data_IF_539534406320
#
_entry.id   IF_539534406320
#
_cell.length_a   1.000
_cell.length_b   1.000
_cell.length_c   1.000
_cell.angle_alpha   90.00
_cell.angle_beta   90.00
_cell.angle_gamma   90.00
#
_symmetry.space_group_name_H-M   'P 1'
#
loop_
_entity.id
_entity.type
_entity.pdbx_description
1 polymer ?
#
# COMPACT_ATOMS: atom_id res chain seq x y z
N UNK A 1 15.68 -2.24 17.12
CA UNK A 1 13.71 -3.23 17.20
C UNK A 1 13.84 -4.23 16.82
N UNK A 2 13.69 -5.46 17.69
CA UNK A 2 13.98 -6.70 17.83
C UNK A 2 12.44 -7.38 17.30
N UNK A 3 11.30 -6.08 16.63
CA UNK A 3 10.27 -6.84 16.40
C UNK A 3 10.04 -6.17 15.16
N UNK A 4 10.66 -6.83 13.89
CA UNK A 4 10.37 -6.01 12.54
C UNK A 4 8.98 -7.22 12.47
N UNK A 5 8.04 -6.58 12.10
CA UNK A 5 6.39 -7.27 11.64
C UNK A 5 7.29 -7.28 10.00
N UNK A 6 6.94 -8.52 9.24
CA UNK A 6 7.92 -8.29 7.91
C UNK A 6 7.03 -7.37 7.26
N UNK A 7 7.68 -6.87 6.16
CA UNK A 7 7.05 -5.53 5.17
C UNK A 7 5.31 -5.84 4.62
N UNK A 8 5.63 -7.42 4.49
CA UNK A 8 4.27 -7.72 3.85
C UNK A 8 3.44 -7.72 4.45
N UNK A 9 3.39 -7.74 5.98
CA UNK A 9 2.55 -7.67 7.03
C UNK A 9 2.22 -6.46 7.88
N UNK A 10 3.07 -5.71 7.75
CA UNK A 10 3.16 -4.48 8.17
C UNK A 10 2.73 -3.06 7.31
N UNK A 11 3.45 -3.05 5.91
CA UNK A 11 3.12 -2.15 5.14
C UNK A 11 2.14 -2.34 4.01
N UNK A 12 2.65 -3.47 3.54
CA UNK A 12 1.79 -3.82 1.96
C UNK A 12 0.77 -4.04 2.47
N UNK A 13 0.37 -5.05 3.89
CA UNK A 13 -1.03 -5.24 3.88
C UNK A 13 -2.45 -4.89 3.57
N UNK A 14 -2.04 -3.21 3.96
CA UNK A 14 -3.02 -1.69 3.12
C UNK A 14 -3.34 -1.50 1.95
N UNK A 15 -1.68 -1.87 0.94
CA UNK A 15 -1.95 -1.70 -0.63
C UNK A 15 -2.40 -3.27 -1.04
N UNK A 16 -2.31 -4.57 -0.21
CA UNK A 16 -3.10 -5.37 -0.82
C UNK A 16 -4.60 -5.60 -0.47
N UNK A 17 -5.06 -4.35 0.04
CA UNK A 17 -6.50 -4.59 0.66
C UNK A 17 -7.14 -3.56 -0.53
N UNK A 18 -6.20 -2.30 -0.60
CA UNK A 18 -6.63 -1.18 -2.35
C UNK A 18 -6.79 -2.24 -3.33
N UNK A 19 -5.69 -3.00 -3.40
CA UNK A 19 -5.39 -3.66 -4.98
C UNK A 19 -7.01 -4.32 -4.72
N UNK A 20 -7.28 -5.06 -3.89
CA UNK A 20 -8.58 -6.37 -3.98
C UNK A 20 -9.34 -5.05 -4.26
N UNK A 21 -9.78 -4.16 -3.94
CA UNK A 21 -10.76 -3.13 -4.15
C UNK A 21 -10.96 -2.89 -5.84
N UNK A 22 -9.78 -2.52 -5.91
CA UNK A 22 -9.92 -2.69 -7.63
C UNK A 22 -10.16 -3.60 -8.29
N UNK A 23 -8.98 -4.50 -8.20
CA UNK A 23 -9.00 -5.82 -8.77
C UNK A 23 -10.54 -6.73 -8.56
N UNK A 24 -10.69 -6.89 -7.55
CA UNK A 24 -11.54 -8.10 -6.86
C UNK A 24 -10.07 -9.13 -6.25
N UNK A 25 -11.11 -10.30 -6.30
CA UNK A 25 -10.15 -11.76 -5.82
C UNK A 25 -8.71 -11.78 -6.78
N UNK A 26 -7.54 -11.84 -5.83
CA UNK A 26 -6.30 -12.32 -6.24
C UNK A 26 -6.51 -13.83 -6.62
N UNK A 27 -5.67 -14.39 -7.54
CA UNK A 27 -4.99 -15.41 -7.77
C UNK A 27 -3.61 -15.83 -7.86
N UNK A 28 -2.71 -14.94 -7.72
CA UNK A 28 -1.47 -14.69 -8.06
C UNK A 28 -0.99 -13.61 -7.62
N UNK A 29 0.37 -13.96 -6.70
CA UNK A 29 1.66 -12.82 -6.09
C UNK A 29 2.57 -13.23 -6.60
N UNK A 30 3.38 -12.41 -6.80
CA UNK A 30 5.08 -12.49 -7.30
C UNK A 30 5.77 -11.20 -6.41
N UNK A 31 6.24 -11.32 -5.30
CA UNK A 31 6.86 -10.88 -4.81
C UNK A 31 8.40 -10.69 -4.88
N UNK A 32 9.44 -9.39 -4.58
CA UNK A 32 10.57 -9.26 -4.41
C UNK A 32 11.00 -8.45 -3.39
N UNK A 33 11.95 -8.65 -2.74
CA UNK A 33 12.10 -8.37 -0.80
C UNK A 33 13.51 -7.84 -1.16
N UNK A 34 14.12 -6.39 -0.98
CA UNK A 34 15.42 -5.93 -1.02
C UNK A 34 15.76 -5.51 0.50
N UNK A 35 17.01 -5.32 0.95
CA UNK A 35 17.43 -4.59 1.87
C UNK A 35 18.72 -3.63 1.77
N UNK A 36 18.47 -2.35 1.84
CA UNK A 36 19.74 -1.92 1.75
C UNK A 36 20.33 -0.87 3.57
N UNK A 37 19.21 -1.96 4.38
CA UNK A 37 19.42 -1.61 5.54
C UNK A 37 19.60 -2.80 6.80
N UNK A 38 20.98 -3.22 7.24
CA UNK A 38 21.96 -4.30 7.67
C UNK A 38 20.96 -4.85 8.74
N UNK A 39 20.29 -3.75 9.66
CA UNK A 39 20.12 -4.61 10.52
C UNK A 39 18.18 -5.36 10.24
N UNK A 40 17.74 -4.49 9.13
CA UNK A 40 16.35 -4.95 9.04
C UNK A 40 16.79 -6.79 8.52
N UNK A 41 17.93 -6.51 7.40
CA UNK A 41 18.57 -7.79 6.85
C UNK A 41 18.87 -8.60 8.05
N UNK A 42 19.42 -8.42 8.95
CA UNK A 42 19.93 -9.40 9.82
C UNK A 42 18.52 -9.25 11.03
N UNK A 43 17.44 -9.27 10.89
CA UNK A 43 15.99 -9.45 11.52
C UNK A 43 15.39 -10.45 10.50
N UNK A 44 15.59 -10.66 9.11
CA UNK A 44 15.18 -11.54 8.58
C UNK A 44 13.86 -10.93 7.48
N UNK A 45 14.15 -9.29 7.45
CA UNK A 45 13.05 -8.47 7.26
C UNK A 45 13.85 -8.15 6.02
N UNK A 46 12.35 -7.31 5.28
CA UNK A 46 12.96 -6.18 4.08
C UNK A 46 12.28 -4.76 4.29
N UNK A 47 12.91 -3.82 3.59
CA UNK A 47 12.93 -2.85 3.81
C UNK A 47 12.74 -1.89 2.57
N UNK A 48 12.48 -2.76 1.71
CA UNK A 48 11.97 -2.35 -0.05
C UNK A 48 11.69 -3.50 -0.58
N UNK A 49 9.81 -3.70 -1.41
CA UNK A 49 9.58 -4.80 -1.84
C UNK A 49 9.31 -4.47 -2.72
N UNK A 50 8.65 -5.08 -4.18
CA UNK A 50 8.16 -5.11 -5.41
C UNK A 50 7.18 -6.46 -5.54
N UNK A 51 5.88 -6.04 -5.39
CA UNK A 51 5.25 -7.13 -5.83
C UNK A 51 4.07 -6.77 -7.01
N UNK A 52 4.10 -7.91 -7.45
CA UNK A 52 2.93 -8.04 -8.85
C UNK A 52 1.59 -8.78 -8.44
N UNK A 53 0.26 -8.24 -9.01
CA UNK A 53 -0.97 -9.26 -8.61
C UNK A 53 -1.17 -9.34 -10.00
N UNK A 54 -2.18 -10.44 -10.10
CA UNK A 54 -3.41 -10.89 -10.64
C UNK A 54 -4.27 -11.47 -10.48
N UNK A 55 -5.04 -11.17 -10.70
CA UNK A 55 -6.54 -11.62 -10.73
C UNK A 55 -6.88 -12.29 -11.99
N UNK A 56 -8.31 -13.56 -11.48
CA UNK A 56 -9.06 -14.52 -12.24
C UNK A 56 -8.91 -14.27 -13.86
N UNK A 57 -9.36 -12.82 -14.27
CA UNK A 57 -9.80 -12.20 -15.52
C UNK A 57 -7.94 -11.81 -16.02
N UNK A 58 -6.82 -12.17 -15.27
CA UNK A 58 -5.48 -11.60 -16.34
C UNK A 58 -5.16 -10.26 -15.92
N UNK A 59 -6.19 -9.19 -15.37
CA UNK A 59 -5.81 -7.86 -14.79
C UNK A 59 -4.33 -7.92 -13.65
N UNK A 60 -3.69 -7.03 -14.13
CA UNK A 60 -2.30 -7.09 -12.79
C UNK A 60 -2.12 -5.72 -12.30
N UNK A 61 -1.55 -5.82 -11.03
CA UNK A 61 -1.41 -4.84 -10.28
C UNK A 61 0.30 -4.62 -9.74
N UNK A 62 1.06 -3.73 -9.96
CA UNK A 62 2.02 -3.98 -9.06
C UNK A 62 2.32 -2.65 -7.79
N UNK A 63 2.62 -3.25 -6.99
CA UNK A 63 3.21 -2.33 -5.67
C UNK A 63 4.57 -2.83 -5.30
N UNK A 64 4.34 -1.30 -5.04
CA UNK A 64 6.18 -0.94 -4.75
C UNK A 64 6.14 -0.33 -3.53
N UNK A 65 7.22 -0.74 -2.44
CA UNK A 65 6.91 -0.73 -1.04
C UNK A 65 8.53 0.12 -0.50
N UNK A 66 9.02 1.02 -0.35
CA UNK A 66 10.29 1.41 0.62
C UNK A 66 9.67 2.03 2.11
N UNK A 67 10.76 1.27 2.99
CA UNK A 67 10.60 1.50 4.85
C UNK A 67 10.80 3.47 4.74
N UNK A 68 11.59 3.94 3.91
CA UNK A 68 12.14 5.29 3.94
C UNK A 68 11.81 5.87 2.69
N UNK A 69 11.59 7.04 2.54
CA UNK A 69 11.46 8.16 1.76
C UNK A 69 11.65 9.28 2.19
N UNK A 70 12.67 10.25 1.55
CA UNK A 70 13.15 10.99 1.96
C UNK A 70 12.22 12.43 1.59
N UNK A 71 10.92 12.47 1.03
CA UNK A 71 10.35 13.47 0.29
C UNK A 71 8.89 13.30 1.39
N UNK A 72 8.75 12.70 2.36
CA UNK A 72 7.30 13.12 3.37
C UNK A 72 7.01 11.45 3.48
N UNK A 73 6.18 10.75 3.56
CA UNK A 73 4.95 10.04 3.55
C UNK A 73 4.59 10.10 2.28
N UNK A 74 5.14 9.15 1.43
CA UNK A 74 5.02 8.94 -0.04
C UNK A 74 4.20 7.42 0.08
N UNK A 75 2.29 7.46 -0.66
CA UNK A 75 1.11 7.49 -1.07
C UNK A 75 0.56 7.33 -2.19
N UNK A 76 0.93 7.23 -3.43
CA UNK A 76 0.14 7.33 -4.25
C UNK A 76 -0.05 6.24 -4.96
N UNK A 77 -1.62 6.38 -5.94
CA UNK A 77 -1.77 5.32 -6.17
C UNK A 77 -2.27 5.58 -7.75
N UNK A 78 -2.28 4.51 -8.91
CA UNK A 78 -2.48 4.97 -10.38
C UNK A 78 -3.34 3.80 -10.50
N UNK A 79 -4.74 4.15 -11.64
CA UNK A 79 -5.65 2.98 -12.04
C UNK A 79 -6.31 3.53 -13.57
N UNK A 80 -5.23 2.86 -14.58
CA UNK A 80 -5.47 2.71 -15.81
C UNK A 80 -6.70 1.80 -16.25
N UNK A 81 -7.99 2.32 -16.51
CA UNK A 81 -8.99 1.85 -16.61
C UNK A 81 -9.37 2.13 -18.67
N UNK A 82 -10.26 1.63 -19.08
CA UNK A 82 -10.27 1.69 -20.37
C UNK A 82 -11.33 3.12 -20.37
N UNK A 83 -11.79 3.93 -19.72
CA UNK A 83 -12.16 5.41 -19.91
C UNK A 83 -10.98 6.40 -19.37
N UNK A 84 -9.72 5.97 -19.54
CA UNK A 84 -8.66 6.95 -18.91
C UNK A 84 -8.08 6.55 -17.29
N UNK A 85 -7.06 7.14 -17.22
CA UNK A 85 -6.22 7.30 -15.92
C UNK A 85 -6.86 8.06 -14.67
N UNK A 86 -6.70 7.29 -13.64
CA UNK A 86 -6.99 8.02 -12.05
C UNK A 86 -5.51 7.98 -11.95
N UNK A 87 -5.45 9.06 -11.05
CA UNK A 87 -4.14 9.13 -10.28
C UNK A 87 -4.76 9.37 -9.09
N UNK A 88 -4.63 8.97 -7.42
CA UNK A 88 -4.30 9.80 -6.25
C UNK A 88 -2.51 10.25 -5.73
N UNK A 89 -2.83 11.06 -6.05
CA UNK A 89 -1.56 12.20 -5.46
C UNK A 89 -0.62 12.43 -4.15
N UNK A 90 -0.29 12.47 -4.15
CA UNK A 90 0.42 12.68 -2.51
C UNK A 90 0.24 13.93 -2.02
N UNK A 91 -0.38 14.37 -0.50
CA UNK A 91 -0.77 15.29 0.17
C UNK A 91 0.62 16.41 0.33
N UNK A 92 0.42 17.38 0.16
CA UNK A 92 1.03 18.12 0.75
C UNK A 92 0.68 19.59 1.64
N UNK A 93 1.21 20.20 2.29
CA UNK A 93 0.63 21.48 3.50
C UNK A 93 0.46 22.14 2.63
N UNK A 94 0.60 22.80 1.48
CA UNK A 94 0.54 23.92 0.60
C UNK A 94 0.80 23.58 -1.03
N UNK A 95 0.06 24.46 -1.90
CA UNK A 95 -0.19 23.83 -2.98
C UNK A 95 1.04 24.97 -4.02
N UNK A 96 1.59 25.53 -2.92
CA UNK A 96 3.07 26.70 -3.38
C UNK A 96 3.98 26.01 -4.36
N UNK A 97 3.98 26.81 -5.22
CA UNK A 97 5.79 26.22 -5.89
C UNK A 97 6.08 27.43 -6.32
N UNK A 98 7.82 27.02 -6.36
CA UNK A 98 8.92 28.23 -6.51
C UNK A 98 9.15 27.86 -7.67
N UNK A 99 9.42 28.53 -8.85
CA UNK A 99 10.28 28.66 -9.64
C UNK A 99 11.27 29.89 -9.69
N UNK A 100 12.60 30.06 -10.17
CA UNK A 100 13.01 30.77 -10.18
C UNK A 100 14.66 30.40 -11.19
N UNK A 101 15.77 31.21 -10.90
CA UNK A 101 16.80 30.82 -11.55
C UNK A 101 17.51 29.52 -11.74
N UNK A 102 17.22 29.15 -10.81
CA UNK A 102 18.12 27.79 -10.31
C UNK A 102 17.54 26.40 -10.07
N UNK A 103 15.58 26.45 -10.17
CA UNK A 103 15.00 25.72 -9.66
C UNK A 103 13.38 25.94 -10.45
N UNK A 104 12.77 25.19 -10.85
CA UNK A 104 11.96 24.78 -11.45
C UNK A 104 10.89 23.73 -10.81
N UNK A 105 9.13 24.88 -10.84
CA UNK A 105 8.36 23.84 -9.85
C UNK A 105 8.50 23.06 -8.67
N UNK A 106 9.70 23.87 -7.82
CA UNK A 106 9.81 23.04 -6.57
C UNK A 106 8.96 23.66 -5.84
N UNK A 107 8.48 22.50 -4.58
CA UNK A 107 7.11 22.02 -3.45
C UNK A 107 7.63 21.94 -2.82
N UNK A 108 6.81 21.96 -1.55
CA UNK A 108 7.35 21.79 -0.10
C UNK A 108 7.57 19.83 -0.04
N UNK A 109 8.04 19.26 1.04
CA UNK A 109 7.81 17.78 0.42
C UNK A 109 6.38 17.32 1.14
N UNK A 110 6.46 16.36 0.96
CA UNK A 110 5.04 15.56 1.00
C UNK A 110 4.82 15.85 3.07
N UNK A 111 3.18 15.54 3.17
CA UNK A 111 3.11 15.26 4.71
C UNK A 111 4.18 14.04 5.33
N UNK A 112 4.65 14.41 6.23
CA UNK A 112 5.55 14.11 6.64
C UNK A 112 5.40 12.33 7.71
N UNK A 113 4.37 12.55 8.04
CA UNK A 113 3.49 10.96 8.79
C UNK A 113 2.14 10.51 8.07
N UNK A 114 1.79 9.44 8.73
CA UNK A 114 0.34 8.57 8.31
C UNK A 114 -0.62 9.23 8.81
N UNK A 115 -0.55 9.68 10.07
CA UNK A 115 -1.51 10.32 11.07
C UNK A 115 -2.35 11.76 10.14
N UNK A 116 -0.92 11.91 9.61
CA UNK A 116 -1.18 13.90 9.14
C UNK A 116 -1.95 13.33 7.88
N UNK A 117 -1.36 12.43 6.82
CA UNK A 117 -1.71 11.98 5.60
C UNK A 117 -3.18 11.15 5.69
N UNK A 118 -3.51 10.68 6.44
CA UNK A 118 -4.68 9.57 6.63
C UNK A 118 -5.96 10.12 7.75
N UNK A 119 -5.86 11.44 8.15
CA UNK A 119 -6.46 12.04 9.29
C UNK A 119 -7.92 11.72 9.01
N UNK A 120 -8.74 12.61 7.50
CA UNK A 120 -9.91 12.20 7.20
C UNK A 120 -10.66 10.46 7.47
N UNK A 121 -8.98 10.02 6.62
CA UNK A 121 -9.29 8.21 6.30
C UNK A 121 -9.71 7.99 7.32
N UNK A 122 -9.18 8.01 8.53
CA UNK A 122 -9.72 7.29 9.85
C UNK A 122 -11.02 8.22 10.39
N UNK A 123 -11.23 9.54 10.24
CA UNK A 123 -12.53 9.92 10.65
C UNK A 123 -13.83 9.66 9.59
N UNK A 124 -13.91 9.51 8.86
CA UNK A 124 -14.70 8.49 7.75
C UNK A 124 -14.52 6.78 7.97
N UNK A 125 -13.75 6.21 8.07
CA UNK A 125 -13.29 4.96 8.49
C UNK A 125 -14.49 4.26 9.94
N UNK A 126 -13.90 5.28 11.20
CA UNK A 126 -15.02 5.35 12.18
C UNK A 126 -16.44 5.96 11.81
N UNK A 127 -16.92 6.84 11.07
CA UNK A 127 -18.16 7.40 10.83
C UNK A 127 -19.03 6.48 10.37
N UNK A 128 -18.56 5.82 8.77
CA UNK A 128 -18.98 4.65 8.40
C UNK A 128 -19.10 3.20 9.46
N UNK A 129 -18.34 3.04 10.24
CA UNK A 129 -18.18 1.95 11.06
C UNK A 129 -19.60 2.19 12.42
N UNK A 130 -19.64 3.41 12.44
CA UNK A 130 -21.21 3.58 13.47
C UNK A 130 -22.43 3.68 12.79
N UNK A 131 -22.27 4.01 11.38
CA UNK A 131 -23.43 4.15 11.12
C UNK A 131 -24.04 2.63 9.96
N UNK A 132 -23.15 2.33 10.07
CA UNK A 132 -23.67 0.46 9.35
C UNK A 132 -23.72 0.26 11.26
N UNK A 133 -23.07 -0.08 12.24
CA UNK A 133 -23.88 -0.15 13.50
C UNK A 133 -25.02 -0.06 13.54
N UNK A 134 -25.52 1.00 13.76
CA UNK A 134 -26.87 2.02 13.82
C UNK A 134 -27.52 1.63 13.05
N UNK A 135 -27.37 1.48 11.31
CA UNK A 135 -28.44 0.58 10.51
C UNK A 135 -28.42 -0.70 10.95
N UNK A 136 -27.88 -1.68 11.57
CA UNK A 136 -28.09 -2.63 12.00
C UNK A 136 -26.95 -3.73 10.48
N UNK A 137 -26.24 -3.27 9.67
CA UNK A 137 -25.33 -3.45 9.01
C UNK A 137 -24.13 -4.15 8.88
N UNK A 138 -23.73 -4.64 7.87
CA UNK A 138 -21.83 -5.09 8.41
C UNK A 138 -21.44 -4.01 7.82
N UNK A 139 -20.21 -3.80 8.44
CA UNK A 139 -19.18 -2.99 8.44
C UNK A 139 -18.60 -3.54 6.75
N UNK A 140 -18.15 -2.25 6.40
CA UNK A 140 -17.12 -2.62 4.99
C UNK A 140 -15.86 -1.54 4.96
N UNK A 141 -14.93 -1.77 5.13
CA UNK A 141 -13.95 -3.05 4.81
C UNK A 141 -14.53 -3.76 6.10
N UNK A 142 -14.89 -5.46 6.15
CA UNK A 142 -15.09 -6.30 6.87
C UNK A 142 -13.79 -7.38 7.33
N UNK A 143 -14.15 -8.19 8.68
CA UNK A 143 -12.70 -8.81 8.52
C UNK A 143 -12.45 -9.88 7.70
N UNK A 144 -13.16 -10.07 6.92
CA UNK A 144 -13.36 -11.50 5.75
C UNK A 144 -12.27 -10.30 4.70
N UNK A 145 -12.26 -9.46 4.38
CA UNK A 145 -11.27 -8.38 3.77
C UNK A 145 -9.99 -8.10 4.44
N UNK A 146 -10.24 -8.29 5.56
CA UNK A 146 -8.93 -7.88 6.67
C UNK A 146 -7.76 -9.57 6.26
N UNK A 147 -8.89 -10.47 6.32
CA UNK A 147 -8.17 -12.08 6.74
C UNK A 147 -7.73 -12.48 4.55
N UNK A 148 -8.38 -11.69 4.17
CA UNK A 148 -7.63 -11.61 2.19
C UNK A 148 -6.28 -10.75 2.60
N UNK A 149 -6.47 -9.39 2.88
CA UNK A 149 -5.20 -8.99 2.92
C UNK A 149 -4.33 -9.48 3.68
N UNK A 150 -4.35 -10.33 4.48
CA UNK A 150 -3.31 -10.81 5.33
C UNK A 150 -2.63 -12.42 3.93
N UNK A 151 -3.87 -13.13 3.95
CA UNK A 151 -3.48 -14.52 3.31
C UNK A 151 -2.44 -13.81 1.95
N UNK A 152 -2.92 -12.74 1.17
CA UNK A 152 -1.76 -12.21 0.43
C UNK A 152 -0.05 -11.63 1.09
N UNK A 153 -0.34 -11.65 2.20
CA UNK A 153 0.93 -10.44 2.78
C UNK A 153 2.05 -11.96 3.48
N UNK A 154 1.25 -13.06 3.39
CA UNK A 154 1.65 -14.53 3.62
C UNK A 154 2.28 -14.84 2.20
N UNK A 155 1.45 -14.85 1.10
CA UNK A 155 1.79 -15.55 0.15
C UNK A 155 2.82 -14.49 -0.61
N UNK A 156 2.83 -13.40 -0.82
CA UNK A 156 4.17 -12.58 -0.71
C UNK A 156 5.09 -13.16 -0.17
N UNK A 157 5.72 -13.40 1.28
CA UNK A 157 6.69 -13.14 2.09
C UNK A 157 6.91 -14.50 1.70
N UNK A 158 6.15 -15.45 1.00
CA UNK A 158 6.48 -16.78 0.46
C UNK A 158 6.87 -16.84 -0.93
N UNK A 159 6.60 -15.80 -1.38
CA UNK A 159 6.95 -15.35 -3.01
C UNK A 159 8.59 -15.14 -2.67
N UNK A 160 8.88 -13.74 -2.27
CA UNK A 160 10.30 -13.51 -1.78
C UNK A 160 10.63 -14.12 -1.25
N UNK A 161 10.74 -15.33 -0.11
CA UNK A 161 11.60 -16.24 0.10
C UNK A 161 12.02 -17.26 -0.81
N UNK A 162 10.93 -17.44 -1.92
CA UNK A 162 11.30 -18.55 -2.79
C UNK A 162 11.93 -18.50 -3.96
N UNK A 163 11.47 -16.98 -3.99
CA UNK A 163 12.08 -16.53 -5.80
C UNK A 163 10.50 -17.08 -6.82
N UNK A 164 9.27 -17.20 -6.37
CA UNK A 164 8.72 -18.36 -7.18
C UNK A 164 7.36 -17.28 -6.89
N UNK A 165 6.06 -17.33 -8.04
CA UNK A 165 5.27 -17.12 -7.87
C UNK A 165 4.47 -18.05 -6.96
N UNK A 166 3.13 -17.34 -6.05
CA UNK A 166 2.69 -17.81 -5.17
C UNK A 166 1.09 -18.06 -6.15
N UNK A 167 0.48 -19.04 -6.30
CA UNK A 167 -1.32 -19.52 -6.74
C UNK A 167 -1.89 -19.36 -5.49
N UNK A 168 -2.99 -18.78 -5.44
CA UNK A 168 -4.03 -18.88 -4.45
C UNK A 168 -5.29 -19.56 -5.18
N UNK A 169 -5.33 -20.15 -5.87
CA UNK A 169 -6.76 -20.83 -6.87
C UNK A 169 -6.32 -22.23 -6.30
#
# INVERSE_FOLDING_TARGET
VKVACVIFRDMTIHDFDMARFFLGDIVEVHAFGQNFNEEIREAGDFDAAVVTLKNAAGVVATIVNNRKCSAGYDQLLEAQVSTGTRNADNIRDTTVRLSNAEVTDAAEPYLDFFLQRYADAYRLELTAFIDAFVAGTKPTPSIDDAIEALRLAEAATESAKTGKPVSLA
#
